data_IF_481697255208
#
_entry.id   IF_481697255208
#
_cell.length_a   1.000
_cell.length_b   1.000
_cell.length_c   1.000
_cell.angle_alpha   90.00
_cell.angle_beta   90.00
_cell.angle_gamma   90.00
#
_symmetry.space_group_name_H-M   'P 1'
#
loop_
_entity.id
_entity.type
_entity.pdbx_description
1 polymer ?
#
# COMPACT_ATOMS: atom_id res chain seq x y z
N UNK A 1 11.15 7.21 -0.02
CA UNK A 1 11.19 6.90 -1.20
C UNK A 1 12.55 7.78 -1.98
N UNK A 2 13.13 8.63 -1.61
CA UNK A 2 14.59 8.85 -1.80
C UNK A 2 15.91 7.87 -1.44
N UNK A 3 15.44 7.10 -0.96
CA UNK A 3 16.89 6.25 -0.67
C UNK A 3 16.84 4.96 -1.74
N UNK A 4 15.56 5.03 -1.83
CA UNK A 4 15.11 3.80 -3.39
C UNK A 4 15.47 4.46 -4.42
N UNK A 5 15.25 5.68 -4.94
CA UNK A 5 15.56 6.85 -5.82
C UNK A 5 17.04 6.63 -6.12
N UNK A 6 17.68 6.80 -5.05
CA UNK A 6 19.56 6.97 -4.91
C UNK A 6 20.09 5.68 -5.29
N UNK A 7 19.53 4.26 -4.55
CA UNK A 7 19.60 3.26 -5.16
C UNK A 7 19.40 2.61 -6.76
N UNK A 8 18.35 3.63 -7.20
CA UNK A 8 18.15 2.99 -8.87
C UNK A 8 17.09 2.02 -8.79
N UNK A 9 16.78 2.02 -7.28
CA UNK A 9 14.93 0.96 -7.85
C UNK A 9 14.13 1.98 -8.86
N UNK A 10 13.97 3.18 -7.69
CA UNK A 10 12.70 3.55 -8.61
C UNK A 10 13.72 5.13 -9.07
N UNK A 11 12.80 5.98 -10.64
CA UNK A 11 13.24 6.90 -11.01
C UNK A 11 12.85 7.70 -10.20
N UNK A 12 11.47 7.71 -9.69
CA UNK A 12 10.81 9.29 -9.09
C UNK A 12 11.25 8.86 -7.40
N UNK A 13 11.18 10.21 -6.46
CA UNK A 13 10.61 10.35 -5.30
C UNK A 13 9.07 10.32 -5.38
N UNK A 14 8.42 10.59 -6.47
CA UNK A 14 6.92 10.63 -6.07
C UNK A 14 6.34 9.28 -6.80
N UNK A 15 5.16 8.95 -6.52
CA UNK A 15 4.30 7.80 -6.17
C UNK A 15 3.97 7.56 -7.70
N UNK A 16 5.01 7.18 -8.63
CA UNK A 16 5.20 6.60 -9.99
C UNK A 16 5.84 5.53 -10.10
N UNK A 17 5.11 4.44 -11.38
CA UNK A 17 6.16 3.83 -11.73
C UNK A 17 6.99 3.90 -12.43
N UNK A 18 8.03 3.27 -12.16
CA UNK A 18 9.30 3.32 -12.72
C UNK A 18 9.47 2.70 -13.94
N UNK A 19 9.65 3.09 -14.92
CA UNK A 19 9.61 2.94 -16.75
C UNK A 19 11.60 2.63 -17.05
N UNK A 20 11.87 1.45 -16.95
CA UNK A 20 12.73 1.47 -17.88
C UNK A 20 12.27 1.71 -19.34
N UNK A 21 13.46 1.50 -20.42
CA UNK A 21 13.44 1.74 -21.70
C UNK A 21 12.81 0.45 -22.14
N UNK A 22 12.08 0.04 -21.89
CA UNK A 22 11.16 -1.22 -22.53
C UNK A 22 9.88 -1.55 -21.52
N UNK A 23 10.08 -1.63 -20.31
CA UNK A 23 8.83 -2.23 -19.51
C UNK A 23 8.95 -1.12 -18.52
N UNK A 24 7.58 -1.64 -17.60
CA UNK A 24 7.80 -0.96 -16.01
C UNK A 24 8.57 -1.69 -14.99
N UNK A 25 9.22 -1.28 -14.74
CA UNK A 25 10.48 -1.94 -13.42
C UNK A 25 9.86 -2.40 -12.40
N UNK A 26 9.40 -1.04 -11.35
CA UNK A 26 8.77 -1.19 -10.27
C UNK A 26 7.45 0.09 -10.36
N UNK A 27 6.68 -0.74 -9.36
CA UNK A 27 5.43 0.27 -8.53
C UNK A 27 5.23 0.05 -7.33
N UNK A 28 5.75 1.76 -7.41
CA UNK A 28 5.67 2.19 -5.20
C UNK A 28 4.02 2.14 -4.97
N UNK A 29 3.85 1.15 -4.07
CA UNK A 29 1.84 1.89 -3.74
C UNK A 29 2.20 2.36 -1.86
N UNK A 30 2.17 3.88 -2.23
CA UNK A 30 2.63 4.31 -1.07
C UNK A 30 1.11 5.09 -0.31
N UNK A 31 -0.05 5.05 -1.10
CA UNK A 31 -0.85 5.64 -1.27
C UNK A 31 -2.39 4.65 -1.72
N UNK A 32 -3.88 5.02 -1.54
CA UNK A 32 -4.63 4.42 -1.60
C UNK A 32 -4.89 2.84 -0.85
N UNK A 33 -6.01 2.01 -1.66
CA UNK A 33 -5.86 0.76 -0.94
C UNK A 33 -5.92 -0.34 -1.11
N UNK A 34 -5.46 -1.70 -0.56
CA UNK A 34 -5.18 -2.92 -1.16
C UNK A 34 -6.36 -4.10 -0.79
N UNK A 35 -7.05 -4.70 -1.51
CA UNK A 35 -7.60 -5.89 -0.59
C UNK A 35 -7.04 -6.88 -1.46
N UNK A 36 -7.31 -8.21 -0.29
CA UNK A 36 -6.78 -9.39 -0.46
C UNK A 36 -7.89 -10.04 -1.67
N UNK A 37 -7.64 -10.19 -2.75
CA UNK A 37 -7.88 -11.71 -3.64
C UNK A 37 -8.37 -12.89 -3.16
N UNK A 38 -9.50 -13.29 -3.79
CA UNK A 38 -9.67 -14.56 -3.50
C UNK A 38 -8.56 -15.85 -3.67
N UNK A 39 -7.71 -15.84 -4.34
CA UNK A 39 -6.35 -16.56 -4.72
C UNK A 39 -5.77 -16.16 -3.56
N UNK A 40 -4.27 -17.12 -3.70
CA UNK A 40 -3.26 -16.94 -2.35
C UNK A 40 -2.18 -16.27 -3.24
N UNK A 41 -1.97 -15.37 -2.72
CA UNK A 41 -1.13 -14.00 -3.21
C UNK A 41 -1.34 -12.66 -4.46
N UNK A 42 -2.65 -13.22 -4.52
CA UNK A 42 -3.66 -12.17 -5.61
C UNK A 42 -4.03 -11.05 -4.29
N UNK A 43 -3.63 -10.04 -5.04
CA UNK A 43 -4.14 -8.82 -4.18
C UNK A 43 -4.89 -7.75 -5.19
N UNK A 44 -5.81 -6.91 -4.66
CA UNK A 44 -6.23 -5.55 -5.34
C UNK A 44 -5.84 -4.77 -5.15
N UNK A 45 -4.99 -3.70 -5.87
CA UNK A 45 -4.81 -2.56 -5.49
C UNK A 45 -6.16 -1.59 -6.19
N UNK A 46 -6.51 -0.59 -5.46
CA UNK A 46 -7.91 0.20 -5.75
C UNK A 46 -7.03 1.88 -5.63
N UNK A 47 -6.95 3.09 -6.12
CA UNK A 47 -6.34 4.06 -6.52
C UNK A 47 -7.48 5.07 -7.08
N UNK A 48 -7.46 6.19 -6.26
CA UNK A 48 -8.43 7.48 -6.75
C UNK A 48 -7.79 8.72 -6.52
N UNK A 49 -8.15 9.13 -7.81
CA UNK A 49 -7.23 10.56 -7.82
C UNK A 49 -7.55 11.52 -9.42
N UNK A 50 -6.40 12.35 -9.96
CA UNK A 50 -6.93 12.90 -11.25
C UNK A 50 -6.22 12.06 -12.40
N UNK A 51 -6.27 11.85 -13.78
CA UNK A 51 -5.86 11.64 -14.50
C UNK A 51 -3.67 11.55 -14.50
N UNK A 52 -3.63 12.36 -14.58
CA UNK A 52 -1.70 12.22 -14.24
C UNK A 52 -1.62 11.39 -13.40
N UNK A 53 -2.27 10.68 -12.33
CA UNK A 53 -2.12 9.64 -10.56
C UNK A 53 -2.43 8.15 -11.04
N UNK A 54 -2.89 7.97 -12.28
CA UNK A 54 -3.30 6.71 -12.69
C UNK A 54 -2.43 5.71 -13.74
N UNK A 55 -1.58 6.43 -13.01
CA UNK A 55 -0.40 5.46 -13.64
C UNK A 55 -0.40 4.70 -15.00
N UNK A 56 -1.09 5.47 -16.05
CA UNK A 56 -1.50 4.91 -17.40
C UNK A 56 -0.28 4.18 -18.12
N UNK A 57 1.12 3.93 -17.74
CA UNK A 57 2.13 3.38 -18.09
C UNK A 57 2.27 1.46 -17.75
N UNK A 58 1.20 1.36 -17.09
CA UNK A 58 0.72 -0.38 -16.57
C UNK A 58 -0.04 -0.77 -17.45
N UNK A 59 -1.01 0.41 -18.38
CA UNK A 59 -1.83 -0.56 -19.01
C UNK A 59 -1.16 -1.51 -19.97
N UNK A 60 0.17 -1.29 -20.34
CA UNK A 60 0.73 -2.25 -22.05
C UNK A 60 1.75 -3.36 -20.88
N UNK A 61 1.58 -3.59 -19.54
CA UNK A 61 2.22 -4.22 -18.73
C UNK A 61 1.65 -5.18 -18.66
N UNK A 62 0.44 -5.49 -18.63
CA UNK A 62 -0.56 -6.83 -18.29
C UNK A 62 0.29 -7.72 -18.32
N UNK A 63 0.29 -8.95 -17.60
CA UNK A 63 0.84 -10.27 -17.79
C UNK A 63 2.95 -10.47 -17.61
N UNK A 64 3.30 -9.32 -17.49
CA UNK A 64 4.81 -8.66 -16.81
C UNK A 64 4.94 -8.38 -15.28
N UNK A 65 6.04 -9.34 -15.14
CA UNK A 65 6.62 -8.98 -13.45
C UNK A 65 7.26 -7.64 -13.34
N UNK A 66 6.63 -7.41 -11.85
CA UNK A 66 6.50 -5.83 -11.71
C UNK A 66 7.17 -5.75 -9.74
N UNK A 67 8.53 -5.19 -9.79
CA UNK A 67 8.73 -5.10 -8.26
C UNK A 67 7.53 -3.83 -8.01
N UNK A 68 7.51 -4.96 -6.47
CA UNK A 68 6.77 -3.82 -5.70
C UNK A 68 7.24 -2.78 -4.45
N UNK A 69 6.92 -1.79 -4.17
CA UNK A 69 7.19 -1.39 -2.97
C UNK A 69 5.77 -0.90 -2.51
N UNK A 70 5.80 -1.58 -0.72
CA UNK A 70 4.63 -1.20 0.28
C UNK A 70 4.83 0.33 0.70
N UNK A 71 4.11 0.99 1.08
CA UNK A 71 4.26 2.24 1.72
C UNK A 71 3.60 2.46 3.24
N UNK A 72 4.24 2.79 4.19
CA UNK A 72 3.23 2.66 5.71
C UNK A 72 2.05 3.28 5.74
N UNK A 73 2.14 4.13 4.44
CA UNK A 73 0.45 5.28 4.64
C UNK A 73 -0.26 3.95 3.53
N UNK A 74 0.26 3.18 3.19
CA UNK A 74 -0.88 2.40 1.96
C UNK A 74 -1.87 1.83 3.35
N UNK A 75 -3.68 1.67 2.51
CA UNK A 75 -4.59 1.35 3.03
C UNK A 75 -4.67 -0.37 2.97
N UNK A 76 -3.55 -1.03 3.57
CA UNK A 76 -3.72 -2.45 3.07
C UNK A 76 -2.87 -3.40 4.15
N UNK A 77 -3.82 -4.60 4.25
CA UNK A 77 -3.31 -5.43 5.40
C UNK A 77 -2.20 -6.53 5.25
N UNK A 78 -1.05 -5.60 4.23
CA UNK A 78 0.11 -5.97 3.63
C UNK A 78 1.10 -5.03 4.14
N UNK A 79 0.73 -3.70 4.47
CA UNK A 79 1.43 -2.56 4.53
C UNK A 79 2.43 -2.81 5.69
N UNK A 80 3.61 -1.91 5.03
CA UNK A 80 4.44 -2.34 6.73
C UNK A 80 4.10 -1.27 7.54
N UNK A 81 4.80 -1.42 8.82
CA UNK A 81 4.47 -0.72 9.86
C UNK A 81 5.39 0.61 10.63
N UNK A 82 6.22 0.45 9.28
CA UNK A 82 6.91 2.15 8.42
C UNK A 82 7.70 1.77 7.51
N UNK A 83 8.01 3.16 7.52
CA UNK A 83 8.86 3.38 5.72
C UNK A 83 8.14 2.39 4.70
N UNK A 84 9.11 2.05 4.15
CA UNK A 84 8.87 1.42 2.57
C UNK A 84 8.97 0.31 2.61
N UNK A 85 8.62 -1.13 1.74
CA UNK A 85 9.29 -2.47 1.94
C UNK A 85 9.07 -2.58 0.68
N UNK A 86 10.00 -3.69 0.55
CA UNK A 86 9.72 -4.48 -1.18
C UNK A 86 9.82 -5.32 -0.67
N UNK A 87 8.54 -6.05 -1.73
CA UNK A 87 7.54 -7.28 -1.35
C UNK A 87 7.95 -8.67 -2.03
N UNK A 88 8.66 -8.12 -2.67
CA UNK A 88 8.76 -9.37 -4.57
C UNK A 88 8.15 -8.81 -5.69
N UNK A 89 8.45 -9.66 -6.57
CA UNK A 89 7.57 -9.41 -8.15
C UNK A 89 6.26 -10.11 -7.76
N UNK A 90 5.89 -8.95 -8.82
CA UNK A 90 4.25 -9.23 -9.16
C UNK A 90 4.30 -9.50 -10.27
N UNK A 91 3.15 -9.97 -10.98
CA UNK A 91 2.57 -10.36 -12.53
C UNK A 91 1.50 -9.48 -12.29
N UNK A 92 1.27 -8.21 -13.20
CA UNK A 92 -0.03 -7.81 -13.09
C UNK A 92 -1.43 -8.70 -14.02
N UNK A 93 -1.86 -8.51 -13.59
CA UNK A 93 -3.48 -9.52 -13.93
C UNK A 93 -3.96 -8.91 -14.73
N UNK A 94 -4.69 -7.40 -14.20
CA UNK A 94 -5.37 -7.09 -15.11
C UNK A 94 -5.25 -5.35 -14.64
N UNK A 95 -5.56 -4.40 -15.01
CA UNK A 95 -5.80 -3.41 -15.37
C UNK A 95 -6.72 -2.66 -15.74
N UNK A 96 -7.96 -1.87 -14.83
CA UNK A 96 -8.70 -1.32 -14.95
C UNK A 96 -8.92 0.28 -14.90
N UNK A 97 -9.32 0.54 -15.28
CA UNK A 97 -9.70 2.39 -15.31
C UNK A 97 -11.41 2.85 -15.25
N UNK A 98 -11.58 3.49 -14.55
CA UNK A 98 -12.95 4.46 -14.62
C UNK A 98 -13.09 5.49 -14.28
N UNK A 99 -13.71 6.06 -15.07
CA UNK A 99 -14.14 7.36 -14.59
C UNK A 99 -15.21 7.36 -13.66
N UNK A 100 -15.33 8.50 -12.74
CA UNK A 100 -16.93 8.86 -12.02
C UNK A 100 -17.16 9.70 -12.18
N UNK A 101 -18.41 9.94 -12.95
CA UNK A 101 -19.14 11.16 -13.64
C UNK A 101 -19.54 12.06 -13.06
N UNK A 102 -19.44 11.59 -11.50
CA UNK A 102 -20.06 12.52 -10.44
C UNK A 102 -19.19 13.17 -9.88
N UNK A 103 -18.34 13.21 -9.79
CA UNK A 103 -17.20 13.22 -8.93
C UNK A 103 -15.74 13.98 -9.64
N UNK A 104 -15.72 13.72 -11.02
CA UNK A 104 -14.56 13.85 -11.95
C UNK A 104 -13.53 13.28 -11.68
N UNK A 105 -13.81 12.32 -10.68
CA UNK A 105 -12.68 11.38 -9.94
C UNK A 105 -12.15 9.83 -10.62
N UNK A 106 -11.24 9.49 -11.08
CA UNK A 106 -10.87 8.30 -11.95
C UNK A 106 -10.49 7.31 -10.60
N UNK A 107 -11.10 6.59 -11.15
CA UNK A 107 -10.36 5.39 -10.16
C UNK A 107 -9.54 4.13 -10.88
N UNK A 108 -8.45 4.01 -10.61
CA UNK A 108 -7.45 2.71 -11.06
C UNK A 108 -8.28 1.44 -10.49
N UNK A 109 -7.97 0.22 -10.60
CA UNK A 109 -8.00 -0.94 -10.37
C UNK A 109 -7.18 -2.28 -11.13
N UNK A 110 -6.13 -2.47 -9.73
CA UNK A 110 -4.93 -3.61 -10.51
C UNK A 110 -5.26 -4.26 -9.99
N UNK A 111 -5.30 -5.58 -10.68
CA UNK A 111 -5.23 -6.65 -9.62
C UNK A 111 -3.82 -7.47 -10.05
N UNK A 112 -3.02 -7.56 -8.69
CA UNK A 112 -1.92 -8.09 -9.29
C UNK A 112 -1.35 -9.94 -8.33
N UNK A 113 -1.00 -10.23 -9.09
CA UNK A 113 -0.61 -11.75 -8.50
C UNK A 113 1.11 -11.89 -8.17
N UNK A 114 1.32 -12.16 -7.22
CA UNK A 114 2.31 -12.54 -6.61
C UNK A 114 3.31 -13.55 -7.37
N UNK A 115 4.91 -13.33 -8.02
CA UNK A 115 5.03 -14.93 -7.90
C UNK A 115 5.72 -15.93 -7.37
N UNK A 116 5.50 -16.84 -7.64
CA UNK A 116 5.77 -18.09 -6.84
C UNK A 116 7.47 -18.05 -6.42
N UNK A 117 7.96 -18.90 -5.48
CA UNK A 117 9.48 -19.31 -5.05
C UNK A 117 10.19 -17.72 -4.31
N UNK A 118 9.74 -16.92 -4.37
CA UNK A 118 9.85 -15.30 -3.40
C UNK A 118 10.13 -16.06 -2.00
N UNK A 119 10.60 -15.46 -1.24
CA UNK A 119 10.63 -15.22 0.25
C UNK A 119 9.41 -15.11 0.92
N UNK A 120 8.58 -16.07 1.89
CA UNK A 120 7.24 -16.35 1.71
C UNK A 120 6.75 -14.73 2.76
N UNK A 121 5.36 -14.49 2.11
CA UNK A 121 4.61 -13.47 2.57
C UNK A 121 4.78 -13.03 4.09
N UNK A 122 4.69 -14.06 4.99
CA UNK A 122 4.48 -14.37 6.37
C UNK A 122 6.32 -13.78 7.01
N UNK A 123 7.58 -13.87 6.10
CA UNK A 123 8.40 -13.77 7.08
C UNK A 123 8.77 -12.11 6.28
N UNK A 124 8.45 -11.46 5.65
CA UNK A 124 8.12 -10.15 4.93
C UNK A 124 7.55 -9.34 5.98
N UNK A 125 5.96 -10.14 6.54
CA UNK A 125 4.67 -9.18 7.56
C UNK A 125 6.33 -8.35 8.62
N UNK A 126 6.95 -9.85 9.17
CA UNK A 126 8.12 -8.98 9.93
C UNK A 126 9.18 -7.97 9.80
N UNK A 127 8.84 -7.63 8.84
CA UNK A 127 9.80 -6.34 8.12
C UNK A 127 8.77 -5.22 8.08
N UNK A 128 9.24 -4.06 9.07
CA UNK A 128 10.54 -3.83 9.78
C UNK A 128 10.31 -4.37 11.50
N UNK A 129 12.41 -4.46 11.18
CA UNK A 129 12.74 -4.95 12.33
C UNK A 129 12.76 -4.06 13.85
N UNK A 130 12.19 -4.38 14.99
CA UNK A 130 12.43 -3.59 16.21
C UNK A 130 13.19 -2.42 16.01
N UNK A 131 14.76 -2.58 16.24
CA UNK A 131 15.41 -1.47 15.33
C UNK A 131 15.09 -0.55 14.37
N UNK A 132 14.54 -1.22 13.47
CA UNK A 132 14.15 -0.09 12.03
C UNK A 132 13.05 0.87 12.40
N UNK A 133 12.15 0.11 13.72
CA UNK A 133 10.75 0.62 14.14
C UNK A 133 11.28 2.15 15.25
N UNK A 134 12.77 1.82 15.63
CA UNK A 134 13.13 2.56 16.88
C UNK A 134 14.15 3.66 15.73
N UNK A 135 14.69 3.54 15.00
CA UNK A 135 15.26 4.12 14.07
C UNK A 135 14.11 5.30 13.02
N UNK A 136 12.91 4.55 12.71
CA UNK A 136 11.48 5.56 12.23
C UNK A 136 11.39 6.62 13.05
N UNK A 137 11.42 6.46 14.42
CA UNK A 137 11.01 7.14 15.22
C UNK A 137 11.94 8.23 15.27
N UNK A 138 13.09 8.13 15.55
CA UNK A 138 14.43 8.97 15.56
C UNK A 138 13.82 9.48 13.99
N UNK A 139 13.61 9.28 12.66
CA UNK A 139 13.38 9.90 11.62
C UNK A 139 12.40 11.03 11.67
N UNK A 140 11.63 10.52 11.92
CA UNK A 140 9.94 11.06 12.37
C UNK A 140 10.52 12.75 13.35
N UNK A 141 11.25 12.15 14.14
CA UNK A 141 11.81 13.56 14.90
C UNK A 141 12.36 14.17 14.62
N UNK A 142 13.11 14.21 13.63
CA UNK A 142 14.29 14.47 13.00
C UNK A 142 13.85 15.30 11.76
N UNK A 143 12.61 14.69 11.11
CA UNK A 143 11.69 15.06 10.12
C UNK A 143 11.14 16.72 10.90
N UNK A 144 10.21 16.27 12.01
CA UNK A 144 9.83 17.52 12.83
C UNK A 144 10.68 18.23 12.92
N UNK A 145 11.95 18.13 13.31
CA UNK A 145 13.00 19.48 14.01
C UNK A 145 13.35 20.25 12.36
N UNK A 146 13.46 19.82 11.46
CA UNK A 146 14.00 20.42 9.97
C UNK A 146 13.05 20.70 9.87
N UNK A 147 11.55 20.80 10.05
CA UNK A 147 10.13 21.78 9.47
C UNK A 147 10.33 23.05 10.68
N UNK A 148 10.13 22.46 11.60
CA UNK A 148 10.70 23.78 12.82
C UNK A 148 11.50 24.65 12.27
N UNK A 149 12.65 23.92 11.88
CA UNK A 149 14.13 25.47 11.78
C UNK A 149 13.55 25.64 9.96
N UNK A 150 13.12 25.35 9.02
CA UNK A 150 12.39 26.59 7.88
C UNK A 150 11.41 26.57 7.78
N UNK A 151 10.48 26.15 8.80
CA UNK A 151 9.11 26.72 8.73
C UNK A 151 8.53 27.43 9.73
N UNK A 152 9.70 27.59 11.16
CA UNK A 152 8.82 27.81 11.80
C UNK A 152 7.80 26.85 12.88
N UNK A 153 7.58 27.79 14.21
CA UNK A 153 6.72 27.13 15.02
C UNK A 153 5.32 26.01 14.44
N UNK A 154 4.84 27.24 12.82
CA UNK A 154 3.56 27.01 12.48
C UNK A 154 3.54 25.78 11.69
N UNK A 155 4.68 26.19 10.87
CA UNK A 155 4.92 25.14 9.97
C UNK A 155 5.01 23.49 10.57
N UNK A 156 5.88 23.76 11.76
CA UNK A 156 5.30 22.33 12.82
C UNK A 156 4.14 22.15 13.13
N UNK A 157 3.44 22.53 13.41
CA UNK A 157 2.23 22.81 14.02
C UNK A 157 1.34 21.73 13.10
N UNK A 158 1.79 22.64 11.71
CA UNK A 158 0.61 21.79 10.77
C UNK A 158 0.91 20.77 10.43
N UNK A 159 2.43 20.61 10.32
CA UNK A 159 2.89 19.22 10.17
C UNK A 159 2.71 18.04 10.72
N UNK A 160 2.77 18.57 12.20
CA UNK A 160 2.46 17.80 13.21
C UNK A 160 0.81 17.18 13.07
N UNK A 161 -0.18 18.11 12.88
CA UNK A 161 -1.61 18.33 12.82
C UNK A 161 -1.49 17.04 11.86
N UNK A 162 -1.23 16.99 10.40
CA UNK A 162 -1.72 16.28 9.53
C UNK A 162 -0.85 14.73 9.66
N UNK A 163 0.39 14.51 10.46
CA UNK A 163 0.68 13.28 10.72
C UNK A 163 -0.01 12.85 11.77
N UNK A 164 -1.07 13.80 12.48
CA UNK A 164 -1.54 12.84 13.43
C UNK A 164 -2.72 12.56 13.00
N UNK A 165 -3.48 13.37 12.23
CA UNK A 165 -4.72 13.12 11.47
C UNK A 165 -4.20 11.76 10.37
N UNK A 166 -3.33 11.54 9.87
CA UNK A 166 -2.90 10.37 8.84
C UNK A 166 -2.65 9.43 9.66
N UNK A 167 -2.17 8.85 10.99
CA UNK A 167 -2.14 8.32 11.77
C UNK A 167 -3.60 7.62 12.31
N UNK A 168 -4.39 8.73 12.90
CA UNK A 168 -6.10 8.26 12.91
C UNK A 168 -6.45 7.94 12.20
N UNK A 169 -6.77 8.24 10.83
CA UNK A 169 -7.57 7.54 9.56
C UNK A 169 -6.56 6.14 9.43
N UNK A 170 -5.42 5.96 9.28
CA UNK A 170 -4.97 4.60 9.44
C UNK A 170 -5.09 3.74 10.36
N UNK A 171 -5.56 4.23 11.38
CA UNK A 171 -5.71 3.69 12.71
C UNK A 171 -7.12 3.28 13.03
N UNK A 172 -8.12 3.70 12.53
CA UNK A 172 -9.21 4.18 12.63
C UNK A 172 -9.91 2.99 11.39
N UNK A 173 -9.29 2.96 10.05
CA UNK A 173 -8.81 1.93 8.90
C UNK A 173 -8.79 0.18 9.16
N UNK A 174 -7.37 0.59 10.19
CA UNK A 174 -7.08 -1.38 10.59
C UNK A 174 -8.21 -1.37 11.81
N UNK A 175 -9.01 -0.31 12.61
CA UNK A 175 -9.72 -1.25 13.33
C UNK A 175 -10.79 -1.82 12.95
N UNK A 176 -11.41 -0.97 11.76
CA UNK A 176 -12.98 -1.55 10.76
C UNK A 176 -12.61 -2.64 10.43
N UNK A 177 -10.96 -2.73 9.45
CA UNK A 177 -10.56 -3.94 8.48
C UNK A 177 -10.83 -5.45 9.43
N UNK A 178 -10.26 -5.19 11.42
CA UNK A 178 -10.15 -6.22 11.84
C UNK A 178 -11.91 -6.49 12.55
N UNK A 179 -12.84 -5.86 12.54
CA UNK A 179 -14.05 -5.81 13.43
C UNK A 179 -14.84 -6.70 11.80
N UNK A 180 -14.30 -6.14 11.14
CA UNK A 180 -14.70 -6.56 9.60
C UNK A 180 -14.39 -8.12 9.02
N UNK A 181 -13.23 -8.36 9.59
CA UNK A 181 -12.72 -9.90 9.89
C UNK A 181 -13.32 -10.75 10.69
N UNK A 182 -13.81 -10.07 11.96
CA UNK A 182 -14.38 -11.05 13.08
C UNK A 182 -15.69 -11.57 12.71
N UNK A 183 -16.42 -10.14 11.68
CA UNK A 183 -18.02 -10.37 11.72
C UNK A 183 -18.04 -11.48 10.03
N UNK A 184 -17.16 -11.44 9.51
CA UNK A 184 -17.20 -13.05 8.67
C UNK A 184 -16.66 -14.13 8.95
N UNK A 185 -15.66 -14.11 10.28
CA UNK A 185 -16.00 -15.37 11.00
C UNK A 185 -16.82 -16.16 11.36
N UNK A 186 -17.75 -15.04 12.38
CA UNK A 186 -18.68 -15.51 13.36
C UNK A 186 -19.38 -15.91 12.17
N UNK A 187 -20.16 -15.18 10.83
CA UNK A 187 -20.77 -15.56 10.00
C UNK A 187 -20.57 -17.25 9.68
N UNK A 188 -19.09 -17.13 8.94
CA UNK A 188 -19.53 -19.07 9.01
C UNK A 188 -19.25 -19.81 9.89
N UNK A 189 -18.82 -19.13 11.18
CA UNK A 189 -19.42 -20.44 12.39
C UNK A 189 -20.36 -20.35 12.52
N UNK A 190 -21.17 -19.52 12.54
CA UNK A 190 -23.03 -19.77 12.35
C UNK A 190 -23.47 -20.41 11.67
N UNK A 191 -22.73 -20.61 10.11
CA UNK A 191 -23.57 -21.40 9.14
C UNK A 191 -22.86 -22.34 9.23
N UNK A 192 -21.67 -23.31 9.56
CA UNK A 192 -21.57 -24.58 9.60
C UNK A 192 -21.99 -25.51 10.79
N UNK A 193 -22.55 -24.56 11.80
CA UNK A 193 -23.56 -25.19 12.94
C UNK A 193 -24.96 -25.82 12.34
N UNK A 194 -25.46 -25.16 11.56
CA UNK A 194 -27.12 -25.24 11.32
C UNK A 194 -27.09 -26.88 9.64
N UNK A 195 -25.82 -27.39 9.88
CA UNK A 195 -25.86 -28.30 8.97
C UNK A 195 -25.49 -29.54 10.15
N UNK A 196 -25.36 -29.60 10.82
CA UNK A 196 -25.24 -30.39 12.02
C UNK A 196 -26.47 -31.32 12.45
N UNK A 197 -27.51 -30.35 12.34
CA UNK A 197 -28.82 -30.77 12.91
C UNK A 197 -30.09 -31.08 12.19
N UNK A 198 -29.29 -32.17 11.40
CA UNK A 198 -30.14 -32.40 10.52
C UNK A 198 -29.93 -33.93 10.16
N UNK A 199 -29.77 -34.83 10.93
CA UNK A 199 -29.93 -36.51 10.76
C UNK A 199 -30.63 -37.18 11.55
#
# INVERSE_FOLDING_TARGET
MACATRDGIVDSIEERPTCGPYYVTALPLLSGREELGPLPGQTRYIRSGQLSDMHLALLSQVGTPIRILRGYCLRSPLAPRAGIRYDGLYTIGQYGLKLDEETSIYRVVLTLQRVPEQRPMHKMVLVPLPSQLDDWRLFQKYEGDMVRQKRGEQGFLEWKTAKAEERVILAQWRRAMELGTELRLLSRSATSGSDQDRT
#
